data_IF_192334006752
#
_entry.id   IF_192334006752
#
_cell.length_a   1.000
_cell.length_b   1.000
_cell.length_c   1.000
_cell.angle_alpha   90.00
_cell.angle_beta   90.00
_cell.angle_gamma   90.00
#
_symmetry.space_group_name_H-M   'P 1'
#
loop_
_entity.id
_entity.type
_entity.pdbx_description
1 polymer ?
#
# COMPACT_ATOMS: atom_id res chain seq x y z
N UNK A 1 8.24 31.82 -11.21
CA UNK A 1 8.26 30.52 -10.36
C UNK A 1 7.42 29.37 -11.37
N UNK A 2 7.96 27.68 -11.16
CA UNK A 2 7.11 26.81 -11.61
C UNK A 2 6.32 26.43 -10.86
N UNK A 3 4.78 26.58 -11.22
CA UNK A 3 3.98 26.15 -10.27
C UNK A 3 3.16 25.02 -11.02
N UNK A 4 2.64 24.21 -9.47
CA UNK A 4 2.50 23.06 -9.99
C UNK A 4 0.72 22.51 -9.67
N UNK A 5 0.27 21.70 -9.62
CA UNK A 5 -1.01 21.41 -9.22
C UNK A 5 -1.04 20.72 -7.45
N UNK A 6 0.11 19.51 -7.76
CA UNK A 6 0.40 18.80 -6.82
C UNK A 6 1.81 18.61 -6.93
N UNK A 7 2.30 19.20 -5.50
CA UNK A 7 3.80 18.25 -5.60
C UNK A 7 4.18 16.90 -4.72
N UNK A 8 4.79 16.06 -4.68
CA UNK A 8 4.70 14.94 -4.13
C UNK A 8 6.32 15.20 -3.91
N UNK A 9 5.95 14.56 -2.55
CA UNK A 9 7.79 14.95 -1.61
C UNK A 9 7.92 13.05 -1.85
N UNK A 10 9.21 12.32 -2.11
CA UNK A 10 9.40 11.12 -2.18
C UNK A 10 8.85 10.51 -3.49
N UNK A 11 9.43 10.08 -4.22
CA UNK A 11 9.31 8.90 -5.51
C UNK A 11 9.59 7.48 -5.01
N UNK A 12 9.23 7.13 -3.86
CA UNK A 12 8.95 5.88 -2.98
C UNK A 12 7.78 5.05 -4.23
N UNK A 13 7.15 3.64 -3.55
CA UNK A 13 5.91 3.26 -4.04
C UNK A 13 4.74 3.95 -4.08
N UNK A 14 4.63 4.46 -2.74
CA UNK A 14 3.37 5.40 -2.22
C UNK A 14 3.44 6.71 -3.39
N UNK A 15 4.50 7.05 -3.59
CA UNK A 15 4.52 8.49 -4.06
C UNK A 15 4.58 8.38 -5.90
N UNK A 16 5.25 7.36 -6.15
CA UNK A 16 4.73 7.18 -7.46
C UNK A 16 3.29 6.60 -8.23
N UNK A 17 2.67 5.82 -7.25
CA UNK A 17 1.51 5.75 -7.05
C UNK A 17 0.46 6.95 -7.40
N UNK A 18 0.91 7.48 -6.00
CA UNK A 18 -0.36 8.86 -6.24
C UNK A 18 0.30 9.88 -7.33
N UNK A 19 1.19 10.11 -7.90
CA UNK A 19 1.30 11.19 -9.21
C UNK A 19 1.29 10.17 -10.04
N UNK A 20 1.24 9.00 -10.40
CA UNK A 20 0.49 7.76 -11.37
C UNK A 20 -0.88 8.81 -11.52
N UNK A 21 -1.59 8.28 -10.12
CA UNK A 21 -3.02 8.27 -10.05
C UNK A 21 -3.43 10.42 -10.27
N UNK A 22 -2.60 11.25 -10.17
CA UNK A 22 -2.99 12.44 -10.29
C UNK A 22 -2.84 12.70 -11.80
N UNK A 23 -1.59 12.42 -12.15
CA UNK A 23 -1.39 12.65 -14.13
C UNK A 23 -2.61 12.12 -15.05
N UNK A 24 -2.83 10.86 -14.82
CA UNK A 24 -4.16 10.16 -15.29
C UNK A 24 -5.00 10.74 -15.43
N UNK A 25 -5.47 11.74 -14.41
CA UNK A 25 -6.77 12.86 -14.28
C UNK A 25 -6.37 14.18 -14.76
N UNK A 26 -4.95 14.61 -15.48
CA UNK A 26 -4.89 15.81 -15.91
C UNK A 26 -4.20 16.83 -14.80
N UNK A 27 -4.15 16.26 -13.56
CA UNK A 27 -3.53 17.53 -12.95
C UNK A 27 -1.87 17.45 -13.20
N UNK A 28 -1.40 18.20 -12.84
CA UNK A 28 0.12 18.89 -12.97
C UNK A 28 0.91 18.43 -11.68
N UNK A 29 1.74 17.41 -11.87
CA UNK A 29 2.56 16.62 -10.67
C UNK A 29 3.82 16.84 -11.12
N UNK A 30 4.25 17.49 -9.92
CA UNK A 30 5.78 16.99 -9.34
C UNK A 30 6.34 16.17 -8.46
N UNK A 31 7.17 14.93 -8.71
CA UNK A 31 8.11 14.20 -7.56
C UNK A 31 9.07 14.87 -7.28
N UNK A 32 9.11 15.31 -6.14
CA UNK A 32 10.47 15.68 -6.17
C UNK A 32 11.63 14.15 -4.83
N UNK A 33 12.55 14.12 -5.25
CA UNK A 33 13.26 12.59 -4.41
C UNK A 33 14.33 13.46 -4.43
N UNK A 34 14.63 13.20 -2.74
CA UNK A 34 15.83 13.74 -2.62
C UNK A 34 17.25 12.60 -2.30
N UNK A 35 17.22 11.35 -3.44
CA UNK A 35 18.15 10.68 -4.15
C UNK A 35 18.60 10.82 -5.13
N UNK A 36 19.45 10.54 -5.52
CA UNK A 36 20.04 11.34 -7.14
C UNK A 36 20.24 9.68 -8.05
N UNK A 37 19.77 8.88 -7.58
CA UNK A 37 19.75 7.84 -8.47
C UNK A 37 18.54 6.98 -7.72
N UNK A 38 17.85 5.77 -7.96
CA UNK A 38 16.68 4.90 -8.10
C UNK A 38 17.74 3.80 -7.24
N UNK A 39 17.06 4.00 -5.78
CA UNK A 39 17.93 2.83 -4.67
C UNK A 39 17.72 1.15 -5.04
N UNK A 40 18.92 0.38 -4.93
CA UNK A 40 18.49 -0.76 -5.10
C UNK A 40 18.18 -1.76 -3.74
N UNK A 41 17.66 -0.17 -3.20
CA UNK A 41 17.10 -0.94 -1.58
C UNK A 41 15.68 -1.47 -1.83
N UNK A 42 15.72 -2.86 -1.63
CA UNK A 42 14.76 -3.87 -1.53
C UNK A 42 14.52 -4.26 -0.53
N UNK A 43 13.64 -3.33 0.49
CA UNK A 43 12.87 -2.88 1.70
C UNK A 43 11.71 -4.52 2.03
N UNK A 44 10.59 -3.99 1.26
CA UNK A 44 9.52 -4.72 1.02
C UNK A 44 9.60 -5.87 -0.24
N UNK A 45 8.75 -7.11 0.19
CA UNK A 45 9.20 -7.71 -1.18
C UNK A 45 7.70 -9.00 -1.11
N UNK A 46 6.70 -8.60 -0.73
CA UNK A 46 5.78 -8.78 -0.88
C UNK A 46 4.68 -8.12 -1.28
N UNK A 47 3.57 -8.12 -2.04
CA UNK A 47 2.03 -7.98 -2.85
C UNK A 47 0.85 -8.96 -2.31
N UNK A 48 0.35 -8.33 -2.00
CA UNK A 48 -1.12 -8.57 -1.11
C UNK A 48 -1.65 -8.94 -2.56
N UNK A 49 -3.15 -9.40 -2.30
CA UNK A 49 -4.08 -9.24 -3.26
C UNK A 49 -4.79 -7.96 -3.50
N UNK A 50 -5.12 -7.44 -2.42
CA UNK A 50 -5.76 -5.98 -2.30
C UNK A 50 -4.84 -4.98 -3.45
N UNK A 51 -3.54 -4.91 -3.31
CA UNK A 51 -2.86 -4.57 -4.10
C UNK A 51 -2.94 -4.77 -5.53
N UNK A 52 -2.51 -5.81 -5.90
CA UNK A 52 -2.63 -6.54 -7.36
C UNK A 52 -3.77 -6.44 -7.81
N UNK A 53 -4.57 -6.12 -7.46
CA UNK A 53 -6.17 -5.66 -7.32
C UNK A 53 -6.34 -3.99 -8.29
N UNK A 54 -5.64 -3.44 -7.30
CA UNK A 54 -5.69 -1.64 -7.57
C UNK A 54 -4.83 -1.71 -8.74
N UNK A 55 -3.59 -2.19 -9.25
CA UNK A 55 -2.27 -2.24 -10.26
C UNK A 55 -2.84 -3.08 -11.41
N UNK A 56 -4.21 -3.84 -10.87
CA UNK A 56 -4.19 -4.23 -12.46
C UNK A 56 -5.52 -3.58 -12.93
N UNK A 57 -6.62 -2.86 -12.18
CA UNK A 57 -7.06 -1.78 -12.25
C UNK A 57 -6.38 -0.57 -12.96
N UNK A 58 -5.14 -0.54 -13.05
CA UNK A 58 -4.33 0.81 -13.68
C UNK A 58 -3.36 -0.10 -14.90
N UNK A 59 -3.91 -1.12 -15.23
CA UNK A 59 -2.91 -1.81 -16.07
C UNK A 59 -1.38 -1.94 -15.91
N UNK A 60 -1.21 -1.92 -14.37
CA UNK A 60 0.13 -2.25 -14.39
C UNK A 60 0.31 -3.43 -13.16
N UNK A 61 -0.27 -4.55 -13.09
CA UNK A 61 -0.11 -5.80 -12.47
C UNK A 61 0.37 -6.60 -13.40
N UNK A 62 0.41 -6.93 -14.24
CA UNK A 62 1.08 -8.44 -15.44
C UNK A 62 1.99 -8.43 -15.34
N UNK A 63 3.23 -7.50 -15.56
CA UNK A 63 4.96 -7.43 -15.89
C UNK A 63 5.12 -7.69 -13.93
N UNK A 64 4.25 -7.26 -12.72
CA UNK A 64 4.83 -7.85 -11.91
C UNK A 64 4.48 -8.85 -11.34
N UNK A 65 3.32 -9.19 -11.83
CA UNK A 65 2.84 -10.98 -11.70
C UNK A 65 3.83 -11.75 -12.43
N UNK A 66 4.28 -11.85 -13.60
CA UNK A 66 5.12 -12.65 -14.56
C UNK A 66 6.16 -13.18 -13.84
N UNK A 67 7.32 -11.76 -13.23
CA UNK A 67 8.03 -11.98 -12.39
C UNK A 67 8.28 -12.05 -10.93
N UNK A 68 7.08 -12.74 -10.63
CA UNK A 68 7.00 -12.57 -9.14
C UNK A 68 6.92 -14.10 -8.98
N UNK A 69 6.99 -14.38 -7.46
CA UNK A 69 7.00 -16.04 -6.85
C UNK A 69 5.49 -15.81 -6.25
N UNK A 70 4.23 -16.53 -6.78
CA UNK A 70 3.27 -16.64 -6.04
C UNK A 70 3.50 -17.61 -4.74
N UNK A 71 2.84 -17.05 -3.38
CA UNK A 71 2.71 -17.38 -2.29
C UNK A 71 1.04 -17.81 -2.32
N UNK A 72 0.78 -18.96 -2.10
CA UNK A 72 -0.84 -19.38 -1.78
C UNK A 72 -1.19 -20.09 -0.58
N UNK A 73 -0.29 -20.22 0.53
CA UNK A 73 -0.24 -20.16 1.53
C UNK A 73 0.84 -19.80 3.02
N UNK A 74 -0.06 -19.27 3.70
CA UNK A 74 1.49 -18.52 4.50
C UNK A 74 0.93 -19.01 6.04
N UNK A 75 2.13 -19.18 6.49
CA UNK A 75 2.09 -19.70 8.16
C UNK A 75 2.66 -19.11 9.09
N UNK A 76 1.53 -18.11 9.47
CA UNK A 76 1.57 -16.86 10.48
C UNK A 76 2.79 -17.15 11.90
N UNK A 77 1.87 -18.47 11.83
CA UNK A 77 2.31 -19.05 12.61
C UNK A 77 3.06 -21.10 12.98
N UNK A 78 4.09 -21.41 13.39
CA UNK A 78 4.00 -22.74 13.50
C UNK A 78 3.03 -23.92 13.87
N UNK A 79 2.24 -24.54 12.66
CA UNK A 79 0.76 -25.24 13.11
C UNK A 79 -0.15 -24.35 12.72
N UNK A 80 -0.37 -22.95 12.37
CA UNK A 80 -1.07 -22.23 11.89
C UNK A 80 -1.00 -22.18 10.41
N UNK A 81 -1.46 -22.96 9.31
CA UNK A 81 -1.65 -22.48 7.83
C UNK A 81 -2.95 -21.44 7.18
N UNK A 82 -2.87 -20.34 6.28
CA UNK A 82 -3.61 -19.73 5.80
C UNK A 82 -3.43 -19.98 4.81
N UNK A 83 -4.89 -20.84 3.82
CA UNK A 83 -4.80 -21.06 2.62
C UNK A 83 -5.24 -19.53 2.00
N UNK A 84 -4.53 -18.94 1.45
CA UNK A 84 -5.18 -18.05 0.42
C UNK A 84 -5.88 -18.25 -1.02
N UNK A 85 -6.07 -19.54 -1.31
CA UNK A 85 -6.07 -20.25 -2.65
C UNK A 85 -7.80 -19.65 -2.38
N UNK A 86 -8.61 -19.57 -1.77
CA UNK A 86 -10.32 -19.55 -1.62
C UNK A 86 -10.41 -18.20 -1.20
N UNK A 87 -9.42 -17.32 -1.51
CA UNK A 87 -9.79 -16.08 -1.89
C UNK A 87 -10.68 -15.21 -2.81
N UNK A 88 -12.24 -14.27 -2.07
CA UNK A 88 -13.14 -14.10 -3.84
C UNK A 88 -12.07 -12.91 -4.25
N UNK A 89 -10.42 -13.33 -5.10
CA UNK A 89 -10.20 -12.16 -6.13
C UNK A 89 -9.55 -12.99 -7.19
N UNK A 90 -8.91 -12.66 -8.53
CA UNK A 90 -7.76 -13.30 -9.05
C UNK A 90 -6.85 -13.26 -8.72
N UNK A 91 -6.22 -12.97 -7.93
CA UNK A 91 -4.96 -12.80 -6.85
C UNK A 91 -4.92 -13.63 -5.86
N UNK A 92 -5.38 -14.58 -5.90
CA UNK A 92 -5.45 -15.53 -4.52
C UNK A 92 -3.93 -16.24 -3.96
N UNK A 93 -3.17 -15.00 -3.90
CA UNK A 93 -1.59 -15.28 -2.95
C UNK A 93 -1.12 -13.94 -2.35
N UNK A 94 -0.05 -13.91 -1.94
CA UNK A 94 1.07 -12.95 -1.75
C UNK A 94 1.88 -13.41 -2.77
N UNK A 95 2.13 -12.47 -3.81
CA UNK A 95 3.10 -12.15 -4.74
C UNK A 95 4.94 -11.85 -4.24
N UNK A 96 5.24 -12.50 -4.12
CA UNK A 96 7.09 -11.97 -3.69
C UNK A 96 7.76 -11.21 -4.63
N UNK A 97 7.68 -10.56 -4.90
CA UNK A 97 8.69 -9.59 -5.91
C UNK A 97 9.42 -8.31 -4.77
N UNK A 98 10.60 -8.10 -5.37
CA UNK A 98 11.88 -7.26 -5.01
C UNK A 98 10.55 -5.81 -4.70
N UNK A 99 10.82 -4.73 -4.44
CA UNK A 99 10.09 -3.33 -4.55
C UNK A 99 10.47 -2.60 -5.48
N UNK A 100 12.23 -3.14 -5.91
CA UNK A 100 12.34 -2.09 -7.28
C UNK A 100 11.48 -2.62 -8.25
N UNK A 101 11.15 -3.97 -8.50
CA UNK A 101 10.48 -4.18 -9.83
C UNK A 101 9.08 -3.36 -9.87
N UNK A 102 8.14 -3.36 -8.56
CA UNK A 102 7.24 -2.60 -8.39
C UNK A 102 7.88 -0.63 -8.49
N UNK A 103 8.88 -0.44 -8.00
CA UNK A 103 9.22 0.84 -8.41
C UNK A 103 9.43 1.70 -10.17
N UNK A 104 10.06 0.33 -10.33
CA UNK A 104 10.10 0.40 -11.80
C UNK A 104 8.72 0.47 -12.78
N UNK A 105 8.29 -0.28 -12.50
CA UNK A 105 6.88 -0.33 -12.88
C UNK A 105 6.05 1.00 -12.93
N UNK A 106 5.95 1.13 -11.63
CA UNK A 106 5.32 2.19 -11.25
C UNK A 106 5.95 3.62 -11.55
N UNK A 107 7.20 4.00 -11.95
CA UNK A 107 8.26 4.72 -12.73
C UNK A 107 8.01 5.27 -14.24
N UNK A 108 7.76 3.85 -14.65
CA UNK A 108 7.40 3.83 -15.99
C UNK A 108 6.15 4.02 -16.55
N UNK A 109 5.06 3.85 -15.68
CA UNK A 109 3.78 4.47 -15.71
C UNK A 109 4.06 6.03 -15.97
N UNK A 110 4.80 6.50 -14.97
CA UNK A 110 4.65 7.61 -14.62
C UNK A 110 5.16 7.96 -15.66
N UNK A 111 6.55 8.37 -16.23
CA UNK A 111 6.88 8.67 -17.41
C UNK A 111 6.18 8.52 -18.26
N UNK A 112 5.09 7.68 -18.42
CA UNK A 112 4.36 7.52 -20.16
C UNK A 112 3.11 8.57 -19.97
N UNK A 113 2.52 8.59 -18.40
CA UNK A 113 1.99 10.19 -18.27
C UNK A 113 2.10 11.11 -18.24
N UNK A 114 3.62 11.60 -18.58
CA UNK A 114 4.29 12.65 -18.22
C UNK A 114 4.63 12.85 -16.68
N UNK A 115 4.43 12.80 -15.73
CA UNK A 115 5.27 13.42 -14.73
C UNK A 115 6.19 13.61 -14.13
N UNK A 116 6.47 14.94 -13.88
CA UNK A 116 8.35 15.76 -14.03
C UNK A 116 8.09 14.66 -12.72
N UNK A 117 9.28 13.86 -12.89
CA UNK A 117 10.11 13.45 -11.07
C UNK A 117 11.50 14.26 -11.27
N UNK A 118 12.17 14.57 -9.87
CA UNK A 118 13.18 15.70 -10.16
C UNK A 118 13.78 14.80 -9.35
N UNK A 119 14.97 14.75 -9.44
CA UNK A 119 16.28 13.53 -8.47
C UNK A 119 16.85 14.59 -7.61
N UNK A 120 18.02 14.64 -6.65
CA UNK A 120 18.25 15.24 -5.96
C UNK A 120 17.57 16.36 -5.03
N UNK A 121 16.55 16.32 -5.18
CA UNK A 121 15.44 17.68 -4.55
C UNK A 121 15.03 17.48 -2.99
N UNK A 122 16.01 17.49 -2.14
CA UNK A 122 15.45 17.79 -0.37
C UNK A 122 15.39 18.77 -0.68
N UNK A 123 13.51 18.45 0.20
CA UNK A 123 12.43 18.79 1.01
C UNK A 123 13.80 19.89 2.09
N UNK A 124 13.62 21.16 2.82
CA UNK A 124 14.32 21.54 3.99
C UNK A 124 13.48 22.12 4.67
N UNK A 125 12.41 23.02 4.34
CA UNK A 125 11.29 24.09 4.31
C UNK A 125 9.68 23.74 3.74
N UNK A 126 8.97 24.15 4.67
CA UNK A 126 7.40 24.25 4.21
C UNK A 126 7.02 25.31 4.60
N UNK A 127 6.08 25.93 3.71
CA UNK A 127 4.81 26.94 4.16
C UNK A 127 3.79 27.10 3.44
N UNK A 128 2.55 27.41 4.35
CA UNK A 128 1.28 27.12 3.48
C UNK A 128 0.42 28.48 3.74
N UNK A 129 -0.27 28.76 2.55
CA UNK A 129 -1.33 30.22 2.50
C UNK A 129 -2.71 29.98 2.18
N UNK A 130 -3.47 30.62 1.96
CA UNK A 130 -4.93 30.38 0.89
C UNK A 130 -4.82 30.10 0.21
N UNK A 131 -3.72 30.03 -0.80
CA UNK A 131 -3.41 29.45 -2.37
C UNK A 131 -2.74 28.48 -2.61
N UNK A 132 -1.73 28.17 -1.50
CA UNK A 132 -0.86 26.69 -2.07
C UNK A 132 -0.01 26.58 -0.72
N UNK A 133 0.95 25.90 -1.66
CA UNK A 133 2.22 25.61 -0.58
C UNK A 133 3.58 25.85 -0.92
N UNK A 134 4.54 26.43 -0.70
CA UNK A 134 5.71 26.85 -1.03
C UNK A 134 6.95 25.75 -0.44
N UNK A 135 7.35 24.82 -0.93
CA UNK A 135 8.52 23.91 -0.35
C UNK A 135 9.75 24.36 -0.49
N UNK A 136 11.11 25.08 0.32
CA UNK A 136 12.07 25.35 0.22
C UNK A 136 12.91 24.03 -0.05
N UNK A 137 13.80 23.95 -1.12
CA UNK A 137 15.10 22.96 -1.17
C UNK A 137 16.34 22.93 -0.91
N UNK A 138 16.92 22.03 -0.50
CA UNK A 138 18.66 22.14 0.23
C UNK A 138 19.29 22.95 -0.85
N UNK A 139 19.14 23.29 -1.36
CA UNK A 139 19.97 24.07 -2.71
C UNK A 139 19.50 25.51 -2.87
N UNK A 140 18.35 25.58 -1.85
CA UNK A 140 18.04 27.44 -2.05
C UNK A 140 17.10 27.52 -2.82
N UNK A 141 16.58 26.96 -3.70
CA UNK A 141 15.69 26.96 -4.71
C UNK A 141 14.24 26.56 -4.09
N UNK A 142 13.19 26.90 -4.49
CA UNK A 142 11.83 26.61 -4.34
C UNK A 142 10.90 26.33 -5.68
N UNK A 143 9.82 24.96 -4.60
CA UNK A 143 8.86 25.19 -5.71
C UNK A 143 7.52 25.43 -5.14
N UNK A 144 6.15 25.82 -5.77
CA UNK A 144 5.21 26.57 -5.11
C UNK A 144 4.26 25.22 -5.76
N UNK A 145 3.26 24.59 -5.01
CA UNK A 145 1.98 23.77 -5.16
C UNK A 145 1.02 24.04 -4.68
N UNK A 146 -0.27 23.65 -5.53
CA UNK A 146 -1.56 24.06 -4.86
C UNK A 146 -1.50 22.99 -3.99
N UNK A 147 -1.38 21.60 -3.72
CA UNK A 147 -1.39 20.75 -2.19
C UNK A 147 0.11 20.14 -2.75
N UNK A 148 0.70 19.96 -1.60
CA UNK A 148 1.84 18.90 -0.96
C UNK A 148 1.04 17.22 -0.45
N UNK A 149 1.72 16.49 -0.67
CA UNK A 149 1.85 15.26 -0.36
C UNK A 149 2.84 14.49 0.24
N UNK A 150 3.46 14.33 1.24
CA UNK A 150 4.76 13.66 1.97
C UNK A 150 4.79 12.11 1.63
N UNK A 151 5.48 11.81 0.86
CA UNK A 151 5.66 9.76 0.75
C UNK A 151 7.17 9.74 1.07
N UNK A 152 7.89 10.71 1.74
CA UNK A 152 9.00 9.95 2.13
C UNK A 152 9.11 9.77 2.92
N UNK A 153 8.68 8.45 3.44
CA UNK A 153 8.83 7.26 4.19
C UNK A 153 8.68 7.87 5.49
N UNK A 154 9.48 6.94 6.20
CA UNK A 154 9.67 6.60 8.21
C UNK A 154 9.91 8.21 8.69
N UNK A 155 11.27 8.57 7.71
CA UNK A 155 11.59 10.11 8.52
C UNK A 155 11.20 11.43 8.21
N UNK A 156 9.79 11.45 7.25
CA UNK A 156 9.85 12.36 6.83
C UNK A 156 9.64 13.69 7.03
N UNK A 157 10.02 14.65 6.20
CA UNK A 157 11.16 15.72 6.77
C UNK A 157 9.37 16.78 6.47
N UNK A 158 8.48 16.17 5.48
CA UNK A 158 7.31 16.82 5.88
C UNK A 158 6.42 16.99 6.71
N UNK A 159 5.98 15.47 7.20
CA UNK A 159 5.48 15.40 8.92
C UNK A 159 6.49 15.91 9.60
N UNK A 160 7.50 16.29 9.57
CA UNK A 160 7.72 16.80 10.52
C UNK A 160 7.97 18.52 11.01
N UNK A 161 7.91 18.87 8.91
CA UNK A 161 8.00 20.75 9.53
C UNK A 161 6.66 20.65 9.51
N UNK A 162 5.40 20.24 9.13
CA UNK A 162 4.02 20.39 9.90
C UNK A 162 3.77 19.98 11.32
N UNK A 163 5.24 19.80 11.99
CA UNK A 163 4.80 19.76 13.50
C UNK A 163 3.56 17.74 14.24
N UNK A 164 3.63 17.66 12.80
CA UNK A 164 2.81 16.17 13.04
C UNK A 164 3.38 15.29 14.10
N UNK A 165 2.98 15.01 15.36
CA UNK A 165 3.48 13.88 16.32
C UNK A 165 3.06 12.36 15.86
N UNK A 166 4.24 11.90 15.31
CA UNK A 166 4.22 10.10 15.26
C UNK A 166 4.80 9.26 16.55
N UNK A 167 3.16 8.82 16.48
CA UNK A 167 2.78 8.13 17.89
C UNK A 167 3.23 6.76 17.63
N UNK A 168 3.88 6.33 18.91
CA UNK A 168 4.13 5.00 18.78
C UNK A 168 5.44 4.48 20.24
N UNK A 169 5.76 3.11 18.95
CA UNK A 169 7.15 2.63 20.15
C UNK A 169 7.97 1.97 18.90
N UNK A 170 9.27 1.86 19.51
CA UNK A 170 9.92 0.86 18.73
C UNK A 170 10.32 0.02 19.57
N UNK A 171 10.35 -1.07 18.88
CA UNK A 171 11.20 -2.71 19.71
C UNK A 171 12.66 -2.84 19.75
N UNK A 172 12.64 -3.18 21.11
CA UNK A 172 14.04 -3.46 20.69
C UNK A 172 14.72 -4.55 20.08
N UNK A 173 14.28 -5.01 19.06
CA UNK A 173 14.62 -5.91 18.30
C UNK A 173 14.94 -5.73 17.14
N UNK A 174 16.44 -6.09 16.55
CA UNK A 174 16.81 -6.11 15.23
C UNK A 174 16.56 -6.84 14.47
N UNK A 175 16.42 -6.06 13.14
CA UNK A 175 15.97 -7.05 12.46
C UNK A 175 17.17 -6.76 11.37
N UNK A 176 17.68 -8.14 10.68
CA UNK A 176 18.91 -8.29 9.59
C UNK A 176 17.80 -8.44 8.68
N UNK A 177 18.27 -8.19 7.47
CA UNK A 177 17.68 -8.16 6.31
C UNK A 177 19.13 -8.67 5.35
N UNK A 178 19.26 -10.18 4.61
CA UNK A 178 19.90 -9.60 3.27
C UNK A 178 19.43 -10.28 1.84
N UNK A 179 20.27 -10.15 0.86
CA UNK A 179 19.67 -10.76 -0.15
C UNK A 179 20.84 -11.42 -0.74
N UNK A 180 20.80 -12.72 -0.71
CA UNK A 180 21.55 -13.73 -0.72
C UNK A 180 21.49 -15.06 -2.01
N UNK A 181 22.89 -15.57 -2.82
CA UNK A 181 22.21 -16.30 -3.12
C UNK A 181 22.79 -17.95 -2.38
N UNK A 182 22.08 -19.40 -2.88
CA UNK A 182 21.90 -20.38 -1.87
C UNK A 182 22.10 -21.25 -2.89
N UNK A 183 23.13 -22.43 -2.12
CA UNK A 183 24.06 -23.34 -3.08
C UNK A 183 23.01 -24.66 -2.98
N UNK A 184 22.08 -24.38 -1.78
CA UNK A 184 21.21 -25.69 -1.02
C UNK A 184 19.74 -24.94 -1.24
N UNK A 185 19.37 -24.19 -2.35
CA UNK A 185 17.86 -23.91 -1.63
C UNK A 185 16.85 -24.60 -0.93
N UNK A 186 15.70 -24.36 -0.15
CA UNK A 186 14.99 -25.61 -0.06
C UNK A 186 14.40 -26.05 -0.81
N UNK A 187 13.67 -27.02 -0.79
CA UNK A 187 12.48 -27.43 -1.88
C UNK A 187 11.33 -26.56 -2.51
N UNK A 188 10.85 -25.82 -1.53
CA UNK A 188 9.51 -24.97 -1.41
C UNK A 188 9.74 -23.74 -1.52
N UNK A 189 11.02 -23.40 -1.53
CA UNK A 189 11.57 -22.08 -2.30
C UNK A 189 11.50 -21.19 -0.90
N UNK A 190 10.78 -21.27 -0.13
CA UNK A 190 10.23 -20.39 1.50
C UNK A 190 10.86 -21.50 2.52
N UNK A 191 11.37 -20.80 3.42
CA UNK A 191 11.29 -21.78 4.63
C UNK A 191 11.75 -20.54 5.84
N UNK A 192 10.43 -20.88 6.82
CA UNK A 192 10.49 -20.12 7.93
C UNK A 192 10.98 -20.84 9.26
N UNK A 193 11.95 -20.42 10.03
CA UNK A 193 12.25 -21.28 11.43
C UNK A 193 12.32 -20.16 12.57
N UNK A 194 11.75 -21.66 13.65
CA UNK A 194 11.92 -20.50 15.03
C UNK A 194 12.38 -20.94 15.85
N UNK A 195 13.55 -20.52 16.53
CA UNK A 195 14.00 -21.30 17.93
C UNK A 195 14.17 -20.66 19.17
N UNK A 196 14.72 -20.43 20.09
CA UNK A 196 15.09 -19.98 21.36
C UNK A 196 15.70 -19.18 20.91
N UNK A 197 16.74 -18.67 20.10
CA UNK A 197 17.88 -17.91 19.79
C UNK A 197 17.31 -16.81 18.68
N UNK A 198 15.72 -16.98 18.11
CA UNK A 198 15.28 -16.20 17.56
C UNK A 198 14.14 -16.68 16.25
N UNK A 199 14.49 -16.14 15.19
CA UNK A 199 13.43 -16.06 13.85
C UNK A 199 14.15 -15.46 12.47
N UNK A 200 14.40 -17.01 11.99
CA UNK A 200 14.98 -16.91 10.25
C UNK A 200 13.85 -17.21 9.13
N UNK A 201 13.57 -16.50 8.50
CA UNK A 201 12.98 -16.42 7.20
C UNK A 201 13.52 -16.47 5.89
N UNK A 202 13.61 -17.11 4.78
CA UNK A 202 13.94 -17.07 3.60
C UNK A 202 13.22 -17.29 2.76
N UNK A 203 12.80 -16.23 1.51
CA UNK A 203 12.03 -15.66 0.73
C UNK A 203 12.39 -15.53 -0.67
N UNK A 204 11.92 -16.32 -2.12
CA UNK A 204 13.13 -16.51 -2.72
C UNK A 204 12.35 -15.50 -3.66
N UNK A 205 13.16 -14.82 -4.32
CA UNK A 205 12.78 -13.59 -5.47
C UNK A 205 12.49 -14.43 -7.08
N UNK A 206 12.76 -15.04 -7.16
CA UNK A 206 12.62 -15.97 -8.51
C UNK A 206 13.77 -15.68 -9.49
N UNK A 207 14.96 -15.27 -9.25
CA UNK A 207 15.81 -14.90 -10.68
C UNK A 207 17.21 -15.37 -9.66
N UNK A 208 16.95 -16.91 -8.52
CA UNK A 208 18.33 -17.17 -7.99
C UNK A 208 18.71 -16.53 -6.81
N UNK A 209 18.15 -15.25 -6.38
CA UNK A 209 18.72 -14.51 -5.45
C UNK A 209 17.20 -14.74 -4.50
N UNK A 210 17.60 -14.90 -2.89
CA UNK A 210 16.60 -14.96 -1.74
C UNK A 210 16.65 -13.54 -0.62
N UNK A 211 15.50 -13.36 -0.03
CA UNK A 211 15.67 -12.54 1.01
C UNK A 211 15.68 -13.56 2.21
N UNK A 212 16.98 -13.09 3.00
CA UNK A 212 17.24 -13.45 4.07
C UNK A 212 16.93 -12.89 5.66
N UNK A 213 16.10 -13.09 6.60
CA UNK A 213 15.69 -12.19 7.42
C UNK A 213 15.47 -12.89 8.23
N UNK A 214 16.31 -11.98 9.48
CA UNK A 214 16.99 -12.58 11.11
C UNK A 214 16.35 -11.61 11.56
N UNK A 215 15.78 -12.58 13.18
CA UNK A 215 15.71 -11.82 14.06
C UNK A 215 16.32 -12.54 15.39
N UNK A 216 18.16 -12.33 15.35
CA UNK A 216 18.46 -13.06 16.25
C UNK A 216 18.66 -12.25 17.45
N UNK A 217 18.47 -12.93 18.65
CA UNK A 217 18.43 -12.50 19.99
C UNK A 217 19.85 -12.16 20.24
N UNK A 218 20.51 -13.12 19.92
CA UNK A 218 21.72 -12.55 20.16
C UNK A 218 22.88 -11.70 20.26
N UNK A 219 22.12 -10.84 19.08
CA UNK A 219 22.64 -9.70 18.77
C UNK A 219 22.04 -7.92 18.91
N UNK A 220 20.96 -8.48 20.01
CA UNK A 220 19.90 -7.44 20.10
C UNK A 220 20.88 -6.69 20.58
N UNK A 221 22.33 -6.03 21.29
CA UNK A 221 22.61 -5.02 21.64
C UNK A 221 23.54 -4.79 20.43
N UNK A 222 23.61 -5.08 19.37
CA UNK A 222 24.72 -4.69 17.65
C UNK A 222 24.44 -3.52 17.52
N UNK A 223 25.06 -2.38 17.45
CA UNK A 223 24.88 -0.96 17.11
C UNK A 223 24.25 -0.97 16.15
N UNK A 224 23.14 -0.06 15.39
CA UNK A 224 22.35 0.00 14.14
C UNK A 224 23.40 0.24 13.06
N UNK A 225 24.62 1.54 13.15
CA UNK A 225 25.25 1.78 12.43
C UNK A 225 26.31 0.12 12.38
N UNK A 226 26.51 -0.44 12.62
CA UNK A 226 27.44 -1.71 12.47
C UNK A 226 26.86 -2.29 10.98
N UNK A 227 27.25 -2.84 10.21
CA UNK A 227 27.24 -2.99 8.38
C UNK A 227 26.91 -4.83 8.93
N UNK A 228 25.79 -4.74 8.35
CA UNK A 228 25.38 -6.71 8.10
C UNK A 228 26.65 -7.45 7.40
N UNK A 229 27.18 -8.18 7.35
CA UNK A 229 27.94 -9.04 7.00
C UNK A 229 27.48 -10.46 6.33
N UNK A 230 27.62 -11.07 5.37
CA UNK A 230 27.29 -12.45 4.99
C UNK A 230 27.53 -13.57 6.42
N UNK A 231 28.41 -13.61 6.82
CA UNK A 231 29.25 -14.14 8.07
C UNK A 231 27.71 -14.15 8.85
N UNK A 232 27.80 -13.06 9.78
CA UNK A 232 26.72 -12.62 10.39
C UNK A 232 25.10 -13.37 10.09
N UNK A 233 25.14 -13.10 8.88
CA UNK A 233 23.71 -13.79 8.37
C UNK A 233 23.66 -15.24 8.30
N UNK A 234 24.51 -15.86 7.83
CA UNK A 234 25.06 -17.08 7.62
C UNK A 234 25.20 -17.68 9.43
N UNK A 235 25.81 -16.94 10.27
CA UNK A 235 25.88 -17.53 11.56
C UNK A 235 24.44 -17.28 12.19
N UNK A 236 23.33 -16.61 12.27
CA UNK A 236 21.80 -16.22 12.47
C UNK A 236 21.68 -17.56 12.12
N UNK A 237 21.35 -18.06 10.73
CA UNK A 237 20.79 -19.07 10.11
C UNK A 237 21.28 -20.44 10.51
N UNK A 238 22.38 -20.74 10.90
CA UNK A 238 23.38 -21.81 11.76
C UNK A 238 22.17 -22.27 13.21
N UNK A 239 22.14 -20.70 13.65
CA UNK A 239 22.09 -20.75 14.85
C UNK A 239 20.61 -21.67 15.17
N UNK A 240 19.84 -20.31 14.40
CA UNK A 240 17.99 -20.43 14.39
C UNK A 240 17.75 -22.37 13.57
N UNK A 241 17.68 -22.23 12.24
CA UNK A 241 17.58 -22.81 11.41
C UNK A 241 18.22 -24.47 11.24
N UNK A 242 19.94 -24.32 12.15
CA UNK A 242 21.08 -25.58 12.05
C UNK A 242 20.83 -26.21 10.28
N UNK A 243 20.80 -24.18 9.29
CA UNK A 243 21.58 -24.56 8.00
C UNK A 243 21.55 -23.19 7.75
N UNK A 244 22.45 -23.23 6.92
CA UNK A 244 23.02 -21.68 6.59
C UNK A 244 22.39 -21.79 4.92
N UNK A 245 22.02 -22.61 4.11
CA UNK A 245 21.43 -23.19 2.76
C UNK A 245 22.53 -23.07 2.32
N UNK A 246 24.08 -22.86 2.22
CA UNK A 246 25.00 -22.89 1.60
C UNK A 246 25.15 -21.17 1.44
N UNK A 247 25.09 -20.30 2.24
CA UNK A 247 24.83 -18.48 1.46
C UNK A 247 26.22 -18.52 0.92
N UNK A 248 26.21 -17.63 -0.13
CA UNK A 248 27.58 -17.47 -0.86
C UNK A 248 27.29 -16.03 -1.13
N UNK A 249 26.89 -15.25 -2.36
CA UNK A 249 27.01 -13.76 -2.56
C UNK A 249 26.28 -13.14 -1.84
N UNK A 250 26.31 -12.31 -1.21
CA UNK A 250 25.20 -11.04 -1.06
C UNK A 250 25.35 -9.83 -1.36
N UNK A 251 24.03 -9.16 -2.28
CA UNK A 251 24.14 -8.48 -2.96
C UNK A 251 23.83 -6.89 -2.41
N UNK A 252 23.06 -6.98 -1.37
CA UNK A 252 22.31 -6.32 -0.21
C UNK A 252 21.90 -6.36 0.94
N UNK A 253 21.63 -5.84 2.05
CA UNK A 253 21.65 -5.82 3.46
C UNK A 253 21.53 -4.49 4.07
N UNK A 254 20.88 -4.75 5.07
CA UNK A 254 20.10 -4.09 6.46
C UNK A 254 20.10 -3.80 7.40
N UNK A 255 20.60 -3.16 8.13
CA UNK A 255 20.32 -3.88 9.95
C UNK A 255 19.12 -2.15 10.23
N UNK A 256 18.37 -2.74 10.85
CA UNK A 256 17.10 -1.80 11.17
C UNK A 256 16.50 -2.20 12.73
N UNK A 257 15.87 -1.42 13.69
CA UNK A 257 14.93 -1.63 14.46
C UNK A 257 12.94 -1.29 13.97
N UNK A 258 12.80 -2.42 13.97
CA UNK A 258 10.88 -2.40 13.99
C UNK A 258 10.65 -1.69 14.80
N UNK A 259 9.71 -0.46 14.33
CA UNK A 259 8.83 0.54 14.48
C UNK A 259 7.46 0.25 14.72
N UNK A 260 6.65 0.64 15.63
CA UNK A 260 5.47 0.90 15.37
C UNK A 260 4.61 2.66 15.80
N UNK A 261 4.65 3.15 14.71
CA UNK A 261 4.13 4.68 14.80
C UNK A 261 3.34 4.83 13.97
N UNK A 262 2.13 5.94 14.63
CA UNK A 262 1.31 6.40 13.73
C UNK A 262 1.21 7.69 13.50
N UNK A 263 0.93 8.55 12.67
CA UNK A 263 1.06 10.12 12.39
C UNK A 263 -0.63 10.45 13.45
N UNK A 264 -0.89 11.57 14.19
CA UNK A 264 -1.66 12.05 14.68
C UNK A 264 -2.53 12.42 14.13
N UNK A 265 -2.48 12.89 12.87
CA UNK A 265 -3.16 13.40 11.63
C UNK A 265 -2.50 12.99 10.22
N UNK A 266 -3.29 12.80 8.96
CA UNK A 266 -2.79 12.68 8.12
C UNK A 266 -2.88 14.09 6.90
N UNK A 267 -3.78 15.15 7.24
CA UNK A 267 -3.78 16.27 6.60
C UNK A 267 -3.97 17.29 7.78
N UNK A 268 -2.53 18.53 6.65
CA UNK A 268 -2.92 19.56 8.10
C UNK A 268 -2.90 20.90 6.29
N UNK A 269 -4.46 21.14 6.77
CA UNK A 269 -4.46 22.76 5.39
C UNK A 269 -4.76 21.96 4.03
N UNK A 270 -3.50 22.38 3.31
CA UNK A 270 -3.54 21.49 1.96
C UNK A 270 -2.27 20.45 2.11
N UNK A 271 -2.17 20.21 3.11
CA UNK A 271 0.15 18.98 2.95
C UNK A 271 -1.37 18.19 3.55
N UNK A 272 -0.79 16.72 2.72
CA UNK A 272 -1.13 15.46 3.49
C UNK A 272 0.15 14.44 3.40
N UNK A 273 0.41 13.27 4.26
CA UNK A 273 1.22 12.84 4.19
C UNK A 273 0.22 11.33 4.55
N UNK A 274 1.01 10.16 3.69
CA UNK A 274 0.81 9.18 2.62
C UNK A 274 2.02 7.80 3.31
N UNK A 275 1.37 6.40 3.54
CA UNK A 275 2.41 5.67 3.24
C UNK A 275 3.34 5.68 4.51
N UNK A 276 4.82 5.44 4.50
CA UNK A 276 5.53 5.54 5.87
C UNK A 276 5.80 6.70 6.49
N UNK A 277 5.27 7.96 5.75
CA UNK A 277 5.22 9.45 6.64
C UNK A 277 3.88 9.62 7.10
N UNK A 278 3.49 8.81 7.14
CA UNK A 278 1.81 8.35 7.88
C UNK A 278 1.64 7.67 8.95
N UNK A 279 2.07 6.31 8.45
CA UNK A 279 2.42 4.77 9.34
C UNK A 279 3.24 4.27 8.83
N UNK A 280 4.15 3.35 10.09
CA UNK A 280 5.53 2.48 10.12
C UNK A 280 5.11 1.74 11.18
N UNK A 281 5.41 0.20 10.86
CA UNK A 281 4.93 -1.00 11.25
C UNK A 281 5.73 -2.04 10.84
N UNK A 282 6.00 -3.00 12.00
CA UNK A 282 6.87 -4.29 11.61
C UNK A 282 6.88 -4.48 10.04
N UNK A 283 8.13 -5.00 9.42
CA UNK A 283 7.77 -6.09 8.21
C UNK A 283 7.18 -7.04 8.02
N UNK A 284 7.08 -8.24 9.63
CA UNK A 284 5.82 -9.10 9.57
C UNK A 284 4.54 -8.47 9.05
N UNK A 285 4.22 -9.84 7.87
CA UNK A 285 3.13 -9.74 7.35
C UNK A 285 3.67 -9.01 5.84
N UNK A 286 4.41 -8.29 5.69
CA UNK A 286 4.92 -7.63 4.48
C UNK A 286 3.76 -5.99 3.91
N UNK A 287 3.02 -5.52 5.15
CA UNK A 287 2.26 -4.60 4.94
C UNK A 287 1.99 -3.27 4.49
N UNK A 288 3.45 -2.53 4.58
CA UNK A 288 3.81 -1.24 4.40
C UNK A 288 3.69 -0.72 2.85
N UNK A 289 4.07 -1.50 2.20
CA UNK A 289 3.93 -0.86 0.79
C UNK A 289 2.58 -1.34 0.33
N UNK A 290 2.03 -2.00 0.51
CA UNK A 290 0.68 -2.37 0.31
C UNK A 290 -0.29 -1.26 0.83
N UNK A 291 0.14 -0.79 2.39
CA UNK A 291 -0.90 -0.22 2.76
C UNK A 291 -0.54 1.19 1.96
N UNK A 292 0.67 1.55 1.55
CA UNK A 292 0.84 2.44 0.99
C UNK A 292 0.42 3.49 0.01
N UNK A 293 0.36 2.32 -1.16
CA UNK A 293 0.05 2.31 -2.24
C UNK A 293 -1.94 2.25 -2.43
N UNK A 294 -2.41 1.59 -1.25
CA UNK A 294 -4.08 1.86 -1.22
C UNK A 294 -4.32 3.55 -0.41
N UNK A 295 -3.06 4.00 0.09
CA UNK A 295 -3.52 5.72 0.38
C UNK A 295 -2.89 5.99 -0.83
N UNK A 296 -2.24 6.39 -1.33
CA UNK A 296 -2.02 6.56 -2.68
C UNK A 296 -3.31 6.71 -3.84
N UNK A 297 -3.57 5.32 -3.85
CA UNK A 297 -4.95 5.30 -4.50
C UNK A 297 -6.14 5.69 -3.75
N UNK A 298 -6.26 5.93 -2.45
CA UNK A 298 -7.37 6.51 -2.04
C UNK A 298 -7.53 8.15 -1.98
N UNK A 299 -6.34 8.65 -1.92
CA UNK A 299 -6.20 9.81 -2.14
C UNK A 299 -5.59 10.72 -3.17
N UNK A 300 -5.82 9.87 -4.42
CA UNK A 300 -5.52 10.55 -5.76
C UNK A 300 -6.55 10.98 -6.37
N UNK A 301 -7.54 10.58 -6.57
CA UNK A 301 -9.06 11.05 -7.29
C UNK A 301 -9.43 11.90 -6.15
N UNK A 302 -9.39 11.97 -4.81
CA UNK A 302 -10.12 12.85 -3.70
C UNK A 302 -9.04 14.51 -4.57
N UNK A 303 -8.05 14.37 -4.13
CA UNK A 303 -6.91 15.63 -4.90
C UNK A 303 -7.74 15.78 -6.17
N UNK A 304 -7.97 15.01 -7.10
CA UNK A 304 -7.62 15.10 -8.62
C UNK A 304 -9.03 16.21 -8.80
N UNK A 305 -10.19 15.90 -8.03
CA UNK A 305 -11.42 16.31 -7.62
C UNK A 305 -11.20 18.04 -7.06
N UNK A 306 -10.13 18.14 -6.22
CA UNK A 306 -9.95 19.05 -5.22
C UNK A 306 -9.24 20.18 -6.49
N UNK A 307 -8.59 19.54 -7.13
CA UNK A 307 -7.56 20.26 -8.19
C UNK A 307 -8.64 20.80 -9.55
N UNK A 308 -9.55 20.10 -9.64
CA UNK A 308 -10.76 20.49 -10.31
C UNK A 308 -11.66 21.45 -9.92
N UNK A 309 -11.63 21.81 -8.77
CA UNK A 309 -12.63 22.61 -8.46
C UNK A 309 -14.03 22.12 -8.21
N UNK A 310 -14.31 20.89 -8.32
CA UNK A 310 -15.45 20.21 -8.58
C UNK A 310 -15.84 19.35 -7.12
N UNK A 311 -14.72 19.08 -6.19
CA UNK A 311 -14.44 18.60 -4.87
C UNK A 311 -16.02 19.18 -4.21
N UNK A 312 -16.27 18.52 -3.59
CA UNK A 312 -17.12 18.67 -2.20
C UNK A 312 -16.52 18.66 -0.91
N UNK A 313 -16.80 19.60 0.11
CA UNK A 313 -16.40 19.62 1.24
C UNK A 313 -15.34 18.52 1.79
N UNK A 314 -16.37 17.50 1.78
CA UNK A 314 -16.11 16.38 2.70
C UNK A 314 -14.86 15.61 1.91
N UNK A 315 -14.96 15.65 0.36
CA UNK A 315 -13.82 14.82 0.03
C UNK A 315 -12.22 14.70 0.63
N UNK A 316 -11.97 15.70 0.56
CA UNK A 316 -10.71 16.21 1.53
C UNK A 316 -10.30 15.17 2.46
N UNK A 317 -11.39 15.63 3.89
CA UNK A 317 -11.80 15.68 4.67
C UNK A 317 -11.61 13.43 5.14
N UNK A 318 -12.39 13.11 4.31
CA UNK A 318 -12.61 11.32 4.04
C UNK A 318 -11.25 11.01 3.59
N UNK A 319 -10.29 11.70 3.37
CA UNK A 319 -8.82 10.68 3.27
C UNK A 319 -8.53 10.40 4.79
N UNK A 320 -7.91 11.47 5.62
CA UNK A 320 -7.92 10.92 6.70
C UNK A 320 -8.73 10.01 7.68
N UNK A 321 -10.06 10.17 7.60
CA UNK A 321 -11.34 9.22 8.33
C UNK A 321 -11.36 8.10 7.93
N UNK A 322 -11.51 8.15 6.65
CA UNK A 322 -10.64 6.72 6.01
C UNK A 322 -9.54 5.70 5.75
N UNK A 323 -8.12 6.27 5.68
CA UNK A 323 -6.97 5.45 6.51
C UNK A 323 -6.12 5.49 7.43
N UNK A 324 -6.89 6.84 8.29
CA UNK A 324 -5.73 6.76 9.72
C UNK A 324 -6.82 5.48 10.57
N UNK A 325 -7.89 5.15 10.30
CA UNK A 325 -8.04 3.45 11.03
C UNK A 325 -7.98 2.96 10.14
N UNK A 326 -7.20 2.50 8.45
CA UNK A 326 -6.89 1.44 8.05
C UNK A 326 -5.62 1.45 8.92
N UNK A 327 -4.63 2.31 8.76
CA UNK A 327 -3.29 2.51 9.30
C UNK A 327 -3.19 2.08 11.18
N UNK A 328 -4.31 2.65 11.61
CA UNK A 328 -4.30 1.77 12.78
C UNK A 328 -4.78 0.18 13.69
N UNK A 329 -5.84 -0.28 12.71
CA UNK A 329 -5.66 -1.72 12.34
C UNK A 329 -4.40 -2.39 11.49
N UNK A 330 -3.96 -2.25 10.93
CA UNK A 330 -2.34 -2.85 10.05
C UNK A 330 -1.56 -2.53 11.61
N UNK A 331 -1.52 -1.98 12.05
CA UNK A 331 -0.52 -1.13 13.13
C UNK A 331 -0.99 -2.50 14.50
N UNK A 332 -2.19 -2.57 14.47
CA UNK A 332 -2.62 -3.68 15.69
C UNK A 332 -2.24 -5.56 15.11
N UNK A 333 -2.65 -5.65 13.76
CA UNK A 333 -2.46 -6.57 12.62
C UNK A 333 -0.87 -7.17 13.20
N UNK A 334 0.01 -6.43 12.62
CA UNK A 334 1.53 -6.59 12.62
C UNK A 334 2.30 -6.58 14.66
N UNK A 335 1.54 -5.76 15.18
CA UNK A 335 1.80 -5.65 17.02
C UNK A 335 1.39 -7.40 17.32
N UNK A 336 0.34 -7.66 16.64
CA UNK A 336 -0.08 -8.88 16.87
C UNK A 336 0.98 -10.19 16.56
N UNK A 337 1.42 -10.13 15.08
CA UNK A 337 2.13 -10.52 14.75
C UNK A 337 3.86 -10.87 15.21
N UNK A 338 4.11 -9.55 15.95
CA UNK A 338 5.29 -9.42 16.58
C UNK A 338 5.47 -10.23 18.04
N UNK A 339 4.32 -9.91 18.64
CA UNK A 339 4.18 -11.24 19.98
C UNK A 339 3.68 -12.38 19.88
N UNK A 340 3.54 -12.49 18.74
CA UNK A 340 3.58 -13.98 18.75
C UNK A 340 4.63 -14.77 18.26
N UNK A 341 5.34 -13.93 17.31
CA UNK A 341 6.68 -14.79 16.79
C UNK A 341 7.79 -14.00 17.67
N UNK A 342 7.98 -13.06 18.13
CA UNK A 342 9.25 -12.38 18.98
C UNK A 342 9.11 -12.70 20.41
N UNK A 343 7.72 -13.47 21.15
CA UNK A 343 7.52 -13.07 22.52
C UNK A 343 8.36 -14.00 23.29
N UNK A 344 8.87 -13.38 23.99
CA UNK A 344 10.04 -14.11 24.98
C UNK A 344 9.17 -15.46 25.82
N UNK A 345 8.49 -15.28 26.38
CA UNK A 345 7.75 -16.41 27.09
C UNK A 345 7.61 -17.44 26.33
N UNK A 346 8.28 -18.74 26.45
CA UNK A 346 7.84 -20.28 26.21
C UNK A 346 6.17 -20.60 26.60
N UNK A 347 5.90 -20.53 27.82
CA UNK A 347 4.77 -20.40 28.23
C UNK A 347 3.24 -19.90 27.50
N UNK A 348 3.87 -18.26 27.40
CA UNK A 348 2.93 -17.28 26.60
C UNK A 348 3.09 -17.93 24.95
N UNK A 349 4.12 -18.36 24.82
CA UNK A 349 4.54 -18.64 23.25
C UNK A 349 3.79 -19.92 22.91
N UNK A 350 3.32 -20.91 23.83
CA UNK A 350 2.53 -22.05 23.60
C UNK A 350 1.28 -21.93 23.51
N UNK A 351 0.69 -21.06 24.43
CA UNK A 351 -1.07 -20.87 24.85
C UNK A 351 -1.23 -19.77 23.58
N UNK A 352 -0.51 -18.71 23.39
CA UNK A 352 -1.12 -18.03 21.95
C UNK A 352 -1.14 -18.85 21.13
N UNK A 353 -0.18 -19.84 20.70
CA UNK A 353 -0.08 -21.22 19.82
C UNK A 353 -1.53 -22.24 19.72
N UNK A 354 -2.14 -22.45 20.93
CA UNK A 354 -3.56 -23.07 21.04
C UNK A 354 -4.58 -22.19 20.25
N UNK A 355 -4.52 -21.03 21.20
CA UNK A 355 -5.74 -20.10 20.84
C UNK A 355 -5.94 -20.28 19.59
N UNK A 356 -4.24 -19.37 18.57
CA UNK A 356 -4.31 -19.28 17.60
C UNK A 356 -5.07 -20.54 16.40
N UNK A 357 -4.71 -21.34 16.90
CA UNK A 357 -4.83 -22.38 16.15
C UNK A 357 -6.14 -22.99 16.10
N UNK A 358 -6.78 -22.85 17.09
CA UNK A 358 -8.14 -22.68 17.51
C UNK A 358 -8.85 -22.01 16.55
N UNK A 359 -8.95 -20.72 16.74
CA UNK A 359 -8.79 -19.49 16.57
C UNK A 359 -9.44 -19.65 14.67
N UNK A 360 -8.00 -20.35 14.41
CA UNK A 360 -8.10 -20.53 12.80
C UNK A 360 -8.50 -21.34 11.98
N UNK A 361 -9.37 -22.91 12.98
CA UNK A 361 -10.08 -23.64 12.90
C UNK A 361 -11.98 -23.32 12.73
N UNK A 362 -12.06 -21.91 13.19
CA UNK A 362 -12.91 -21.56 13.16
C UNK A 362 -13.40 -20.52 11.61
N UNK A 363 -13.95 -21.32 11.15
CA UNK A 363 -14.08 -20.34 9.63
C UNK A 363 -14.44 -18.92 9.34
N UNK A 364 -15.28 -18.24 10.31
CA UNK A 364 -15.38 -17.18 10.82
C UNK A 364 -14.34 -16.18 11.43
N UNK A 365 -13.53 -16.93 11.87
CA UNK A 365 -12.04 -16.37 12.21
C UNK A 365 -10.91 -16.25 11.08
N UNK A 366 -11.29 -17.51 10.55
CA UNK A 366 -10.21 -17.95 9.56
C UNK A 366 -10.01 -16.54 8.16
N UNK A 367 -11.38 -16.42 7.96
CA UNK A 367 -11.70 -15.62 6.84
C UNK A 367 -11.68 -14.57 6.88
N UNK A 368 -12.22 -13.86 8.06
CA UNK A 368 -11.96 -12.20 8.51
C UNK A 368 -10.21 -11.80 8.64
N UNK A 369 -9.58 -12.84 8.77
CA UNK A 369 -7.69 -13.01 9.12
C UNK A 369 -7.47 -13.15 7.88
N UNK A 370 -7.54 -13.99 6.85
CA UNK A 370 -7.16 -13.80 5.27
C UNK A 370 -7.68 -12.29 4.58
N UNK A 371 -8.72 -12.05 5.19
CA UNK A 371 -9.24 -10.81 4.69
C UNK A 371 -8.53 -9.46 5.06
N UNK A 372 -8.07 -9.29 6.19
CA UNK A 372 -7.01 -8.66 6.60
C UNK A 372 -5.92 -8.75 6.36
N UNK A 373 -4.87 -9.85 6.61
CA UNK A 373 -4.14 -9.86 5.47
C UNK A 373 -3.73 -9.70 4.18
N UNK A 374 -4.54 -10.00 3.33
CA UNK A 374 -4.59 -10.00 1.85
C UNK A 374 -5.18 -8.33 1.72
N UNK A 375 -5.95 -7.56 2.44
CA UNK A 375 -6.29 -6.43 2.00
C UNK A 375 -7.74 -6.49 1.35
N UNK A 376 -8.40 -7.08 0.60
CA UNK A 376 -9.42 -7.32 0.51
C UNK A 376 -10.56 -7.13 1.63
N UNK A 377 -9.98 -7.68 2.79
CA UNK A 377 -11.34 -7.29 3.94
C UNK A 377 -11.42 -5.54 4.19
N UNK A 378 -10.46 -5.18 4.00
CA UNK A 378 -10.18 -3.62 3.74
C UNK A 378 -12.18 -3.09 3.70
N UNK A 379 -12.35 -2.01 5.22
CA UNK A 379 -14.19 -1.13 4.85
C UNK A 379 -13.83 -0.18 5.10
N UNK A 380 -15.05 1.06 4.63
CA UNK A 380 -14.85 2.29 5.04
C UNK A 380 -16.20 2.65 5.97
N UNK A 381 -16.03 3.47 6.99
CA UNK A 381 -17.51 3.94 7.04
C UNK A 381 -18.32 3.92 6.17
N UNK A 382 -19.62 3.67 6.69
CA UNK A 382 -20.74 3.47 6.04
C UNK A 382 -21.97 4.44 6.83
N UNK A 383 -22.45 5.07 6.13
CA UNK A 383 -23.57 5.94 6.72
C UNK A 383 -24.68 4.93 7.53
N UNK A 384 -25.39 5.42 8.30
CA UNK A 384 -26.89 4.60 8.74
C UNK A 384 -27.79 4.46 7.58
N UNK A 385 -28.35 2.94 7.62
CA UNK A 385 -29.54 2.68 6.51
C UNK A 385 -28.89 2.90 5.12
N UNK A 386 -27.39 3.31 4.79
CA UNK A 386 -26.78 2.45 3.21
C UNK A 386 -26.89 1.65 3.09
N UNK A 387 -26.97 0.60 1.98
CA UNK A 387 -26.98 -0.46 1.83
C UNK A 387 -25.55 -1.42 2.44
N UNK A 388 -25.28 -2.27 2.56
CA UNK A 388 -24.50 -3.31 3.01
C UNK A 388 -23.11 -3.67 2.46
N UNK A 389 -22.98 -3.02 0.87
CA UNK A 389 -22.14 -3.05 0.04
C UNK A 389 -21.35 -1.80 0.26
N UNK A 390 -22.00 -0.79 0.37
CA UNK A 390 -21.10 0.73 0.61
C UNK A 390 -20.41 0.62 2.19
N UNK A 391 -19.29 1.42 1.37
CA UNK A 391 -17.62 1.18 2.07
C UNK A 391 -16.69 -0.07 1.79
N UNK A 392 -17.09 -1.14 1.10
CA UNK A 392 -16.43 -2.45 0.80
C UNK A 392 -16.29 -2.45 -0.44
N UNK A 393 -15.03 -3.01 -0.53
CA UNK A 393 -14.39 -3.44 -1.69
C UNK A 393 -15.50 -3.76 -2.89
N UNK A 394 -15.58 -3.75 -4.28
CA UNK A 394 -16.43 -4.04 -5.34
C UNK A 394 -15.11 -5.33 -5.87
N UNK A 395 -15.87 -6.40 -5.87
CA UNK A 395 -15.10 -7.74 -6.67
C UNK A 395 -14.74 -7.28 -8.14
N UNK A 396 -14.03 -7.73 -9.03
CA UNK A 396 -13.84 -8.37 -10.06
C UNK A 396 -14.82 -8.66 -10.88
N UNK A 397 -16.04 -8.49 -11.13
CA UNK A 397 -17.14 -9.01 -11.68
C UNK A 397 -16.87 -9.04 -13.17
N UNK A 398 -17.95 -9.75 -14.01
CA UNK A 398 -17.79 -9.83 -15.77
C UNK A 398 -18.88 -8.38 -15.80
N UNK A 399 -18.50 -7.79 -16.76
CA UNK A 399 -19.29 -6.84 -17.37
C UNK A 399 -19.77 -6.89 -18.66
N UNK A 400 -20.26 -7.95 -19.04
CA UNK A 400 -20.58 -8.11 -20.70
C UNK A 400 -19.52 -8.90 -21.29
N UNK A 401 -18.65 -9.20 -20.81
CA UNK A 401 -17.35 -10.07 -21.22
C UNK A 401 -16.04 -9.04 -21.53
N UNK A 402 -16.48 -8.39 -20.24
CA UNK A 402 -15.20 -7.28 -20.35
C UNK A 402 -15.03 -7.48 -18.53
N UNK A 403 -14.27 -7.27 -17.86
CA UNK A 403 -14.28 -7.34 -16.34
C UNK A 403 -13.96 -6.17 -15.90
N UNK A 404 -14.92 -5.61 -14.71
CA UNK A 404 -15.11 -4.78 -14.52
C UNK A 404 -13.41 -3.76 -14.01
N UNK A 405 -12.52 -4.51 -13.74
CA UNK A 405 -11.15 -3.98 -13.12
C UNK A 405 -10.62 -2.82 -14.23
N UNK A 406 -10.58 -4.18 -15.71
CA UNK A 406 -10.38 -3.36 -16.96
C UNK A 406 -10.92 -1.84 -17.14
N UNK A 407 -12.62 -1.90 -16.75
CA UNK A 407 -13.02 -0.75 -17.44
C UNK A 407 -12.86 0.18 -16.44
N UNK A 408 -12.12 0.20 -14.89
CA UNK A 408 -11.19 0.74 -14.43
C UNK A 408 -10.35 1.34 -14.59
N UNK A 409 -9.72 0.69 -15.62
CA UNK A 409 -8.07 1.13 -15.97
C UNK A 409 -8.17 3.19 -16.50
N UNK A 410 -8.97 3.58 -16.66
CA UNK A 410 -8.81 5.07 -16.77
C UNK A 410 -8.97 5.62 -15.60
N UNK A 411 -9.09 4.92 -14.31
CA UNK A 411 -9.71 5.69 -13.28
C UNK A 411 -10.73 6.75 -12.65
N UNK A 412 -11.43 6.59 -13.71
CA UNK A 412 -12.81 7.03 -13.58
C UNK A 412 -14.09 6.39 -12.57
N UNK A 413 -15.00 7.19 -11.98
CA UNK A 413 -16.12 6.59 -10.89
C UNK A 413 -17.13 5.47 -12.62
N UNK A 414 -17.22 4.33 -11.57
CA UNK A 414 -18.08 3.45 -12.53
C UNK A 414 -19.09 3.15 -11.99
N UNK A 415 -20.54 3.52 -12.81
CA UNK A 415 -21.65 2.50 -11.91
C UNK A 415 -21.74 1.29 -12.70
N UNK A 416 -21.91 0.66 -11.95
CA UNK A 416 -22.62 -1.19 -12.15
C UNK A 416 -24.10 -1.13 -12.38
N UNK A 417 -24.63 -1.64 -13.49
CA UNK A 417 -25.84 -1.84 -13.79
C UNK A 417 -26.57 -2.91 -14.27
N UNK A 418 -27.94 -3.77 -14.41
CA UNK A 418 -28.13 -4.56 -15.02
C UNK A 418 -28.52 -4.67 -16.25
N UNK A 419 -28.40 -3.22 -16.61
CA UNK A 419 -28.77 -2.79 -17.99
C UNK A 419 -28.00 -1.30 -18.38
N UNK A 420 -28.47 -1.37 -19.67
CA UNK A 420 -27.91 0.37 -20.07
C UNK A 420 -28.11 1.42 -19.42
N UNK A 421 -27.53 2.00 -19.02
CA UNK A 421 -28.57 3.60 -18.56
C UNK A 421 -27.27 4.66 -19.36
N UNK A 422 -28.12 5.88 -19.84
CA UNK A 422 -27.46 6.87 -20.21
C UNK A 422 -27.63 8.14 -18.57
N UNK A 423 -26.30 8.38 -18.74
CA UNK A 423 -26.00 9.08 -17.15
C UNK A 423 -25.64 10.90 -17.35
N UNK A 424 -25.60 10.41 -18.82
CA UNK A 424 -25.10 11.91 -19.55
C UNK A 424 -23.77 12.49 -19.03
N UNK A 425 -23.28 11.74 -18.26
CA UNK A 425 -21.63 12.54 -18.47
C UNK A 425 -20.52 11.33 -18.50
N UNK A 426 -19.35 12.10 -19.31
CA UNK A 426 -18.26 11.46 -20.21
C UNK A 426 -17.40 11.22 -19.07
N UNK A 427 -17.27 11.31 -17.75
CA UNK A 427 -16.03 11.42 -16.93
C UNK A 427 -17.15 10.08 -15.94
N UNK A 428 -17.99 9.64 -16.10
CA UNK A 428 -18.42 8.26 -15.43
C UNK A 428 -18.16 7.12 -16.52
N UNK A 429 -17.90 5.92 -15.97
CA UNK A 429 -17.92 4.99 -16.66
C UNK A 429 -18.91 3.87 -16.26
N UNK A 430 -19.28 3.21 -17.40
CA UNK A 430 -21.05 2.51 -17.15
C UNK A 430 -20.72 1.17 -17.86
N UNK A 431 -21.03 0.20 -16.55
CA UNK A 431 -20.28 -0.91 -16.67
C UNK A 431 -21.86 -1.92 -16.53
N UNK A 432 -22.13 -3.22 -17.38
CA UNK A 432 -23.27 -4.14 -17.37
C UNK A 432 -22.98 -5.02 -16.79
N UNK A 433 -23.62 -5.78 -15.89
CA UNK A 433 -23.33 -7.16 -15.36
C UNK A 433 -24.27 -7.76 -15.42
N UNK A 434 -24.61 -8.96 -15.33
CA UNK A 434 -25.29 -9.86 -15.14
C UNK A 434 -25.46 -11.17 -13.68
N UNK A 435 -24.75 -10.59 -13.00
CA UNK A 435 -24.89 -10.59 -12.00
C UNK A 435 -26.95 -10.50 -10.73
N UNK A 436 -27.53 -11.94 -10.72
CA UNK A 436 -28.76 -11.50 -10.12
C UNK A 436 -28.16 -10.83 -8.47
N UNK A 437 -27.09 -11.17 -8.00
CA UNK A 437 -26.93 -10.98 -6.59
C UNK A 437 -26.36 -9.18 -6.37
N UNK A 438 -26.18 -8.82 -6.92
CA UNK A 438 -26.54 -6.95 -7.11
C UNK A 438 -27.40 -6.22 -6.96
N UNK A 439 -27.37 -5.25 -6.61
CA UNK A 439 -28.35 -4.14 -6.69
C UNK A 439 -28.61 -3.55 -8.02
N UNK A 440 -29.77 -3.00 -8.64
CA UNK A 440 -30.55 -2.57 -9.68
C UNK A 440 -29.29 -0.96 -9.93
N UNK A 441 -28.48 -0.72 -9.02
CA UNK A 441 -27.11 0.21 -9.70
C UNK A 441 -26.83 0.48 -7.95
N UNK A 442 -25.20 0.09 -8.62
CA UNK A 442 -23.82 0.18 -8.01
C UNK A 442 -23.04 1.53 -8.37
N UNK A 443 -22.56 2.32 -7.10
CA UNK A 443 -21.62 3.36 -7.65
C UNK A 443 -20.55 2.91 -7.11
N UNK A 444 -19.09 2.92 -8.11
CA UNK A 444 -17.75 2.04 -7.44
C UNK A 444 -17.10 3.63 -7.67
N UNK A 445 -16.15 3.59 -6.91
CA UNK A 445 -15.08 4.99 -6.76
C UNK A 445 -13.95 4.38 -7.53
N UNK A 446 -12.68 5.63 -8.02
CA UNK A 446 -11.76 5.12 -8.24
C UNK A 446 -10.88 4.37 -8.07
N UNK A 447 -10.73 4.16 -6.54
CA UNK A 447 -9.82 3.27 -6.01
C UNK A 447 -10.54 2.18 -5.28
N UNK A 448 -11.59 1.60 -6.20
CA UNK A 448 -12.63 0.08 -6.37
C UNK A 448 -13.45 -0.02 -5.29
N UNK A 449 -13.56 1.09 -4.20
CA UNK A 449 -14.47 0.79 -3.61
C UNK A 449 -15.94 1.11 -3.60
N UNK A 450 -17.03 0.76 -2.99
CA UNK A 450 -18.76 0.96 -3.22
C UNK A 450 -19.13 2.06 -2.68
N UNK A 451 -18.90 3.06 -3.44
CA UNK A 451 -19.91 5.01 -2.87
C UNK A 451 -20.95 4.48 -2.48
N UNK A 452 -21.84 4.14 -3.59
CA UNK A 452 -23.36 4.11 -3.41
C UNK A 452 -23.90 2.58 -3.65
N UNK A 453 -24.82 1.94 -3.33
CA UNK A 453 -25.63 0.52 -3.83
C UNK A 453 -27.06 1.15 -3.45
N UNK A 454 -28.03 0.88 -4.68
CA UNK A 454 -29.72 1.12 -4.17
C UNK A 454 -30.04 0.91 -5.41
N UNK A 455 -31.30 1.78 -5.44
CA UNK A 455 -32.22 1.73 -6.61
C UNK A 455 -31.93 2.74 -7.68
N UNK A 456 -31.90 2.35 -8.90
CA UNK A 456 -31.93 3.45 -10.18
C UNK A 456 -31.98 4.35 -9.90
N UNK A 457 -33.48 4.88 -9.60
CA UNK A 457 -34.02 6.65 -9.88
C UNK A 457 -33.39 7.22 -8.68
N UNK A 458 -32.23 6.85 -8.26
CA UNK A 458 -31.68 7.62 -7.19
C UNK A 458 -30.26 8.10 -7.48
N UNK A 459 -29.72 7.32 -8.48
CA UNK A 459 -28.69 7.32 -9.55
C UNK A 459 -28.13 8.73 -10.07
N UNK A 460 -28.54 9.30 -10.28
CA UNK A 460 -28.01 10.59 -10.88
C UNK A 460 -27.61 11.30 -10.04
N UNK A 461 -28.80 11.74 -8.65
CA UNK A 461 -28.14 12.13 -7.58
C UNK A 461 -26.92 11.84 -7.27
N UNK A 462 -26.84 10.76 -6.68
CA UNK A 462 -25.75 10.03 -6.32
C UNK A 462 -24.22 10.30 -6.91
N UNK A 463 -24.50 10.24 -8.11
CA UNK A 463 -23.53 10.57 -9.74
C UNK A 463 -23.02 12.21 -9.00
N UNK A 464 -24.03 13.08 -8.84
CA UNK A 464 -23.74 14.62 -8.65
C UNK A 464 -23.10 14.62 -7.17
N UNK A 465 -23.37 14.31 -5.94
CA UNK A 465 -23.22 13.92 -4.90
C UNK A 465 -21.35 13.78 -5.22
N UNK A 466 -21.04 12.28 -5.49
CA UNK A 466 -19.71 11.88 -5.28
C UNK A 466 -18.83 12.51 -6.76
N UNK A 467 -19.74 12.68 -7.84
CA UNK A 467 -18.80 13.61 -8.49
C UNK A 467 -18.67 14.43 -8.91
N UNK A 468 -19.39 15.39 -8.40
CA UNK A 468 -19.19 17.28 -8.29
C UNK A 468 -20.32 17.34 -9.50
N UNK A 469 -20.66 18.80 -9.30
CA UNK A 469 -21.29 19.28 -10.74
C UNK A 469 -20.16 20.11 -11.22
N UNK A 470 -19.79 19.24 -12.54
CA UNK A 470 -19.15 20.15 -13.48
C UNK A 470 -20.37 21.55 -14.00
N UNK A 471 -19.07 22.87 -13.31
CA UNK A 471 -19.93 24.00 -14.52
C UNK A 471 -19.52 23.57 -16.05
N UNK A 472 -20.45 24.31 -16.43
CA UNK A 472 -20.57 23.83 -18.20
C UNK A 472 -19.38 24.92 -18.66
N UNK A 473 -18.45 24.25 -19.01
CA UNK A 473 -17.19 24.77 -19.64
C UNK A 473 -17.43 26.00 -20.50
N UNK A 474 -16.98 27.38 -19.71
CA UNK A 474 -16.94 28.71 -20.77
C UNK A 474 -15.95 28.62 -21.71
N UNK A 475 -15.94 27.38 -22.34
CA UNK A 475 -14.43 27.93 -23.29
C UNK A 475 -15.30 28.53 -24.57
N UNK A 476 -14.58 29.86 -24.39
CA UNK A 476 -15.36 30.87 -25.99
C UNK A 476 -14.78 30.08 -26.78
N UNK A 477 -15.80 29.37 -28.32
CA UNK A 477 -15.36 29.42 -29.30
C UNK A 477 -14.37 30.41 -29.90
N UNK A 478 -13.04 29.96 -29.83
CA UNK A 478 -12.19 31.01 -30.97
C UNK A 478 -11.58 29.86 -32.39
#
# INVERSE_FOLDING_TARGET
MNTVDVAVVGAGPTGLMLACELAMRGVRVRVLEERDDLPNITRAFGLHARTLELLDARDMADEIVERGVPVREVAPAPGATLNLRELPTRYPMVLIAPQSLTERVLSARASQLGVDIAHGQKVVGLEQDHEGVTLRLADGSTQRAGYVVGCDGARSAVRTLLGIDFVGKQYETHILLADVRLARPPSDGLSAKTSADGVVLLVPFGDGWFRAIAWDRTREQAPLSEPVTLSEIRAAFLRIAHTDFGMADMRWSSRFLSERRQAKRYRVGRVFIAGDAAHVHSPLGAQGMNTGIQDAMNLGWKLAQAVGGFAQPWVLDSYEEERHAVGANVLKLTDGFNQLVLGRSLLRRALRRVVITVLLNVPATRHMLEGRLSGIGIRYPRPRGAHPLTGRRMPDIDCSGTRLYELMRDGRFTVVTSDKVDIGRSDVTVAVHVDPGLPAAVLVRPDGYVAWAGERAELAAVVGHWCGERQPSTNPTY
#
